data_IF_657864089917
#
_entry.id   IF_657864089917
#
_cell.length_a   1.000
_cell.length_b   1.000
_cell.length_c   1.000
_cell.angle_alpha   90.00
_cell.angle_beta   90.00
_cell.angle_gamma   90.00
#
_symmetry.space_group_name_H-M   'P 1'
#
loop_
_entity.id
_entity.type
_entity.pdbx_description
1 polymer ?
#
# COMPACT_ATOMS: atom_id res chain seq x y z
N UNK A 1 -1.67 16.27 7.30
CA UNK A 1 -2.50 15.28 6.24
C UNK A 1 -4.32 15.65 6.49
N UNK A 2 -4.39 16.52 5.18
CA UNK A 2 -5.52 17.10 5.00
C UNK A 2 -7.16 16.39 4.58
N UNK A 3 -6.47 14.56 5.22
CA UNK A 3 -7.24 13.58 4.17
C UNK A 3 -8.47 13.31 5.28
N UNK A 4 -9.73 13.46 4.26
CA UNK A 4 -10.83 12.96 5.28
C UNK A 4 -12.01 12.05 4.49
N UNK A 5 -12.31 11.08 5.08
CA UNK A 5 -12.87 9.36 4.36
C UNK A 5 -14.47 9.56 5.16
N UNK A 6 -15.54 9.85 4.35
CA UNK A 6 -16.61 9.05 4.80
C UNK A 6 -17.02 7.93 4.06
N UNK A 7 -17.33 6.88 4.49
CA UNK A 7 -18.09 5.71 3.87
C UNK A 7 -19.56 5.83 3.89
N UNK A 8 -20.09 6.29 4.99
CA UNK A 8 -21.46 6.64 4.85
C UNK A 8 -21.24 7.85 4.10
N UNK A 9 -22.58 8.34 3.24
CA UNK A 9 -23.08 10.13 2.84
C UNK A 9 -22.60 10.80 3.76
N UNK A 10 -21.74 12.16 3.59
CA UNK A 10 -21.78 13.05 4.27
C UNK A 10 -22.57 13.42 4.37
N UNK A 11 -22.88 14.16 5.29
CA UNK A 11 -23.94 15.58 5.95
C UNK A 11 -23.32 16.71 5.13
N UNK A 12 -23.94 17.78 5.32
CA UNK A 12 -23.19 19.00 4.27
C UNK A 12 -22.47 19.65 5.13
N UNK A 13 -22.90 19.57 6.76
CA UNK A 13 -21.79 20.65 7.89
C UNK A 13 -20.36 19.03 7.90
N UNK A 14 -20.77 18.24 7.84
CA UNK A 14 -18.93 17.58 8.02
C UNK A 14 -18.45 17.49 6.00
N UNK A 15 -18.94 17.58 5.35
CA UNK A 15 -18.59 17.75 4.05
C UNK A 15 -17.86 19.10 3.90
N UNK A 16 -18.16 20.55 4.55
CA UNK A 16 -17.72 21.78 4.25
C UNK A 16 -16.85 21.21 5.55
N UNK A 17 -16.80 20.92 6.33
CA UNK A 17 -15.26 20.84 7.48
C UNK A 17 -14.38 20.18 6.86
N UNK A 18 -14.57 19.17 6.15
CA UNK A 18 -13.72 18.18 5.19
C UNK A 18 -12.94 19.26 4.47
N UNK A 19 -13.29 19.97 3.83
CA UNK A 19 -13.21 20.59 2.68
C UNK A 19 -11.97 21.80 3.49
N UNK A 20 -12.74 22.60 4.34
CA UNK A 20 -11.88 23.41 5.39
C UNK A 20 -9.96 22.85 5.70
N UNK A 21 -11.01 21.60 5.95
CA UNK A 21 -9.18 20.62 6.97
C UNK A 21 -8.40 20.69 5.26
N UNK A 22 -9.37 19.97 4.26
CA UNK A 22 -8.38 19.61 3.04
C UNK A 22 -7.46 21.13 2.25
N UNK A 23 -8.10 22.28 2.32
CA UNK A 23 -8.09 23.68 1.85
C UNK A 23 -7.06 24.21 2.90
N UNK A 24 -6.83 23.78 4.25
CA UNK A 24 -5.75 24.25 5.22
C UNK A 24 -4.55 23.58 4.77
N UNK A 25 -4.73 22.60 4.24
CA UNK A 25 -3.53 22.01 3.93
C UNK A 25 -2.78 21.77 2.25
N UNK A 26 -3.97 21.97 1.05
CA UNK A 26 -3.53 22.13 -0.12
C UNK A 26 -4.26 23.07 -0.78
N UNK A 27 -4.26 23.78 -1.62
CA UNK A 27 -4.47 24.98 -2.94
C UNK A 27 -5.70 24.13 -3.31
N UNK A 28 -5.80 22.79 -3.74
CA UNK A 28 -6.09 22.44 -4.44
C UNK A 28 -7.06 20.84 -3.58
N UNK A 29 -8.19 20.86 -4.09
CA UNK A 29 -8.83 19.53 -3.52
C UNK A 29 -9.13 18.47 -4.32
N UNK A 30 -9.17 17.13 -4.06
CA UNK A 30 -9.62 15.84 -5.25
C UNK A 30 -10.89 15.42 -4.09
N UNK A 31 -11.83 15.21 -4.87
CA UNK A 31 -12.88 14.59 -4.46
C UNK A 31 -13.65 13.13 -5.14
N UNK A 32 -13.42 12.23 -4.41
CA UNK A 32 -13.66 10.72 -4.93
C UNK A 32 -14.28 10.08 -4.28
N UNK A 33 -15.21 9.39 -5.27
CA UNK A 33 -16.03 8.09 -4.91
C UNK A 33 -15.24 7.18 -3.71
N UNK A 34 -15.82 6.75 -2.19
CA UNK A 34 -15.15 6.08 -1.66
C UNK A 34 -15.09 4.62 -2.06
N UNK A 35 -14.56 3.69 -2.36
CA UNK A 35 -14.09 2.32 -2.75
C UNK A 35 -13.94 1.41 -1.83
N UNK A 36 -14.81 0.37 -1.29
CA UNK A 36 -14.64 -0.27 -0.16
C UNK A 36 -13.30 -1.65 -0.71
N UNK A 37 -13.04 -2.28 -0.17
CA UNK A 37 -11.62 -3.61 -0.61
C UNK A 37 -10.31 -3.09 0.16
N UNK A 38 -9.47 -4.48 -0.86
CA UNK A 38 -7.96 -4.44 -0.33
C UNK A 38 -7.23 -3.73 -1.50
N UNK A 39 -6.31 -2.68 -1.24
CA UNK A 39 -5.47 -1.93 -2.09
C UNK A 39 -4.49 -2.85 -2.34
N UNK A 40 -3.85 -2.78 -3.96
CA UNK A 40 -2.77 -3.68 -4.09
C UNK A 40 -2.40 -2.53 -5.29
N UNK A 41 -0.96 -2.77 -5.16
CA UNK A 41 0.15 -2.10 -6.16
C UNK A 41 0.37 -3.18 -7.20
N UNK A 42 0.44 -2.96 -9.05
CA UNK A 42 0.64 -4.23 -9.82
C UNK A 42 2.24 -3.17 -10.15
N UNK A 43 3.33 -3.96 -10.67
CA UNK A 43 4.03 -3.07 -10.99
C UNK A 43 4.15 -3.74 -13.12
N UNK A 44 3.94 -3.11 -13.44
CA UNK A 44 4.03 -3.42 -14.63
C UNK A 44 5.28 -2.90 -15.67
N UNK A 45 5.61 -3.75 -16.48
CA UNK A 45 7.03 -3.51 -17.01
C UNK A 45 6.52 -3.69 -18.82
N UNK A 46 6.67 -3.14 -19.65
CA UNK A 46 6.39 -3.59 -21.04
C UNK A 46 5.79 -4.62 -21.40
N UNK A 47 4.35 -3.89 -20.75
CA UNK A 47 3.02 -4.55 -20.56
C UNK A 47 2.85 -6.12 -20.12
N UNK A 48 3.75 -6.35 -19.30
CA UNK A 48 3.41 -7.41 -18.13
C UNK A 48 3.67 -6.99 -16.70
N UNK A 49 2.90 -7.68 -15.37
CA UNK A 49 3.51 -7.72 -14.47
C UNK A 49 4.12 -8.18 -13.63
N UNK A 50 4.89 -7.48 -13.42
CA UNK A 50 6.63 -7.87 -12.85
C UNK A 50 6.37 -8.34 -11.33
N UNK A 51 5.24 -7.66 -10.58
CA UNK A 51 5.61 -7.97 -9.25
C UNK A 51 4.00 -7.65 -8.65
N UNK A 52 3.14 -7.80 -7.81
CA UNK A 52 2.33 -7.69 -7.17
C UNK A 52 2.15 -6.87 -5.54
N UNK A 53 2.06 -5.78 -5.02
CA UNK A 53 2.38 -6.11 -3.47
C UNK A 53 0.99 -5.36 -3.03
N UNK A 54 0.68 -6.00 -1.84
CA UNK A 54 -0.33 -5.88 -0.95
C UNK A 54 0.13 -4.22 0.36
N UNK A 55 -0.76 -3.48 0.22
CA UNK A 55 -0.12 -2.75 1.00
C UNK A 55 -1.12 -2.68 2.73
N UNK A 56 -0.54 -2.90 3.88
CA UNK A 56 -1.06 -3.03 4.52
C UNK A 56 -0.92 -1.48 5.71
N UNK A 57 -2.09 -1.26 6.64
CA UNK A 57 -2.04 -0.01 7.52
C UNK A 57 -1.30 -0.22 8.42
N UNK A 58 -0.54 0.31 9.43
CA UNK A 58 0.67 0.32 9.92
C UNK A 58 -0.30 -0.80 10.99
N UNK A 59 0.85 -1.43 11.63
CA UNK A 59 0.15 -2.32 12.92
C UNK A 59 0.91 -2.82 13.45
N UNK A 60 0.30 -3.80 14.65
CA UNK A 60 1.04 -4.75 15.46
C UNK A 60 0.71 -6.35 15.59
N UNK A 61 0.58 -7.07 16.31
CA UNK A 61 -0.10 -8.04 16.64
C UNK A 61 -0.03 -8.89 17.83
N UNK A 62 -0.30 -8.34 18.80
CA UNK A 62 -0.01 -9.15 19.95
C UNK A 62 0.22 -10.51 20.17
N UNK A 63 1.75 -11.10 21.51
CA UNK A 63 1.97 -12.16 21.66
C UNK A 63 1.78 -12.36 23.22
N UNK A 64 0.26 -11.47 23.51
CA UNK A 64 -0.04 -11.81 25.29
C UNK A 64 1.11 -11.81 25.85
N UNK A 65 2.38 -10.90 25.71
CA UNK A 65 3.39 -11.00 26.66
C UNK A 65 3.53 -9.43 26.63
N UNK A 66 3.94 -8.42 25.62
CA UNK A 66 4.03 -7.40 25.28
C UNK A 66 2.99 -6.63 24.95
N UNK A 67 3.17 -4.88 25.56
CA UNK A 67 2.72 -3.93 24.97
C UNK A 67 3.11 -3.01 24.03
N UNK A 68 1.81 -2.52 23.37
CA UNK A 68 1.81 -1.71 22.08
C UNK A 68 3.17 -0.88 22.02
N UNK A 69 3.43 -0.63 22.51
CA UNK A 69 4.71 0.72 22.66
C UNK A 69 5.67 -0.45 22.29
N UNK A 70 6.25 -1.83 23.00
CA UNK A 70 7.11 -2.81 22.98
C UNK A 70 6.85 -3.06 21.70
N UNK A 71 5.71 -3.94 21.21
CA UNK A 71 5.77 -4.52 19.98
C UNK A 71 5.89 -3.85 18.86
N UNK A 72 5.50 -2.56 19.00
CA UNK A 72 6.05 -1.40 17.80
C UNK A 72 7.79 -0.95 17.52
N UNK A 73 8.30 -0.95 19.14
CA UNK A 73 9.28 -1.16 19.10
C UNK A 73 10.08 -2.29 18.62
N UNK A 74 9.80 -3.44 18.80
CA UNK A 74 10.24 -4.22 18.26
C UNK A 74 10.19 -4.86 16.42
N UNK A 75 9.13 -4.53 16.12
CA UNK A 75 8.65 -4.02 14.57
C UNK A 75 9.75 -3.09 13.93
N UNK A 76 10.08 -1.94 14.68
CA UNK A 76 10.78 -1.14 14.36
C UNK A 76 12.15 -1.40 14.66
N UNK A 77 13.21 -2.36 15.14
CA UNK A 77 14.07 -2.96 15.42
C UNK A 77 14.56 -3.61 13.18
N UNK A 78 12.94 -4.20 12.77
CA UNK A 78 13.84 -4.28 11.40
C UNK A 78 14.52 -3.71 11.00
N UNK A 79 16.02 -4.24 10.22
CA UNK A 79 17.10 -3.32 9.18
C UNK A 79 16.15 -2.20 8.40
N UNK A 80 14.84 -3.07 7.73
CA UNK A 80 14.52 -2.38 6.70
C UNK A 80 13.83 -1.07 6.97
N UNK A 81 13.51 -0.54 8.02
CA UNK A 81 12.92 -0.01 8.87
C UNK A 81 13.76 1.56 8.83
N UNK A 82 13.44 2.50 8.73
CA UNK A 82 14.10 3.83 8.80
C UNK A 82 13.74 5.11 8.64
N UNK A 83 14.05 6.01 8.47
CA UNK A 83 13.83 7.26 8.34
C UNK A 83 13.77 7.93 6.94
N UNK A 84 12.90 9.31 6.66
CA UNK A 84 12.86 10.31 5.76
C UNK A 84 12.68 9.38 4.04
N UNK A 85 12.40 8.46 4.05
CA UNK A 85 11.76 8.00 3.22
C UNK A 85 13.32 7.72 2.37
N UNK A 86 14.14 6.90 3.07
CA UNK A 86 15.65 6.30 2.67
C UNK A 86 15.68 5.33 3.24
N UNK A 87 15.43 4.79 3.52
CA UNK A 87 15.15 2.57 3.59
C UNK A 87 13.27 2.34 3.12
N UNK A 88 13.28 0.97 2.67
CA UNK A 88 12.11 0.18 2.05
C UNK A 88 10.90 0.45 3.13
N UNK A 89 10.73 0.28 4.56
CA UNK A 89 10.00 0.97 5.30
C UNK A 89 10.26 2.23 6.53
N UNK A 90 9.40 2.39 6.47
CA UNK A 90 9.16 3.73 7.58
C UNK A 90 9.29 3.20 8.95
N UNK A 91 10.15 3.95 9.75
CA UNK A 91 9.54 3.82 11.26
C UNK A 91 7.93 3.65 11.91
N UNK A 92 7.27 3.58 12.33
CA UNK A 92 6.25 3.15 12.57
C UNK A 92 6.20 4.18 14.36
N UNK A 93 5.18 5.68 14.19
CA UNK A 93 5.81 6.37 15.40
C UNK A 93 4.33 5.94 16.05
N UNK A 94 4.16 6.29 17.45
CA UNK A 94 3.40 6.66 18.22
C UNK A 94 2.61 7.94 18.76
N UNK A 95 2.21 8.48 17.27
CA UNK A 95 2.09 10.11 17.87
C UNK A 95 0.20 10.37 18.02
N UNK A 96 -0.04 11.60 17.82
CA UNK A 96 -0.93 11.65 18.59
C UNK A 96 -2.26 11.06 17.31
N UNK A 97 -1.88 10.71 16.28
CA UNK A 97 -2.73 9.83 15.07
C UNK A 97 -2.85 8.69 15.82
N UNK A 98 -1.61 8.19 16.07
CA UNK A 98 -1.94 6.49 16.11
C UNK A 98 -2.29 6.09 17.57
N UNK A 99 -1.78 7.04 18.54
CA UNK A 99 -2.83 7.17 20.04
C UNK A 99 -4.66 6.92 19.75
N UNK A 100 -4.96 8.37 18.66
CA UNK A 100 -6.33 7.85 18.47
C UNK A 100 -6.97 7.11 18.23
N UNK A 101 -6.45 6.48 16.90
CA UNK A 101 -6.25 5.24 16.25
C UNK A 101 -7.15 3.55 17.55
N UNK A 102 -5.56 3.82 18.37
CA UNK A 102 -5.75 2.70 19.33
C UNK A 102 -7.03 2.75 19.99
N UNK A 103 -6.90 4.18 20.80
CA UNK A 103 -8.33 4.79 21.52
C UNK A 103 -9.08 4.30 21.07
N UNK A 104 -9.50 4.78 19.47
CA UNK A 104 -10.96 4.24 18.71
C UNK A 104 -11.42 2.78 18.69
N UNK A 105 -10.08 1.72 18.93
CA UNK A 105 -10.08 0.45 18.89
C UNK A 105 -10.25 -0.22 20.50
N UNK A 106 -10.51 0.77 21.06
CA UNK A 106 -10.38 0.50 22.69
C UNK A 106 -9.15 0.10 23.62
N UNK A 107 -7.85 0.66 23.24
CA UNK A 107 -6.69 0.54 23.42
C UNK A 107 -5.61 1.57 23.56
N UNK A 108 -5.13 1.42 24.65
CA UNK A 108 -3.63 2.57 24.93
C UNK A 108 -2.22 2.01 24.78
N UNK A 109 -1.38 2.99 24.25
CA UNK A 109 -0.03 2.16 23.71
C UNK A 109 0.54 1.25 25.00
N UNK A 110 0.39 1.32 26.31
CA UNK A 110 0.48 0.39 27.23
C UNK A 110 -0.15 -0.75 27.77
N UNK A 111 -0.86 -0.92 26.76
CA UNK A 111 -2.19 -2.23 27.13
C UNK A 111 -1.36 -3.49 26.06
N UNK A 112 -1.06 -4.62 26.90
CA UNK A 112 -0.54 -5.89 26.46
C UNK A 112 -2.01 -6.95 25.44
N UNK A 113 -1.48 -7.19 24.33
CA UNK A 113 -2.64 -7.19 23.27
C UNK A 113 -2.52 -8.56 23.40
N UNK A 114 -3.40 -9.53 23.30
CA UNK A 114 -3.99 -10.69 23.40
C UNK A 114 -2.98 -11.50 22.18
N UNK A 115 -2.57 -12.53 22.74
CA UNK A 115 -1.54 -13.86 21.34
C UNK A 115 -2.83 -13.23 19.75
N UNK A 116 -2.18 -13.33 18.75
CA UNK A 116 -3.05 -13.22 17.24
C UNK A 116 -3.68 -11.94 17.33
N UNK A 117 -3.84 -10.95 18.66
CA UNK A 117 -5.12 -10.19 18.32
C UNK A 117 -3.90 -8.79 17.40
N UNK A 118 -4.47 -8.48 16.23
CA UNK A 118 -4.16 -7.41 15.53
C UNK A 118 -4.90 -6.14 15.87
N UNK A 119 -4.17 -4.76 16.00
CA UNK A 119 -4.76 -3.78 16.21
C UNK A 119 -4.17 -2.34 15.22
N UNK A 120 -4.44 -1.97 14.46
CA UNK A 120 -4.07 -0.58 13.14
C UNK A 120 -3.85 0.22 14.45
N UNK A 121 -2.57 1.23 13.63
CA UNK A 121 -2.14 2.42 13.97
C UNK A 121 -2.38 3.12 13.49
N UNK A 122 -2.78 3.23 12.11
CA UNK A 122 -3.50 4.07 10.92
C UNK A 122 -4.23 3.43 9.98
N UNK A 123 -4.80 4.27 9.41
CA UNK A 123 -6.17 4.24 8.83
C UNK A 123 -5.86 3.82 7.63
N UNK A 124 -5.25 4.57 6.78
CA UNK A 124 -4.24 4.71 5.74
C UNK A 124 -3.43 3.47 5.91
N UNK A 125 -3.09 2.48 4.34
CA UNK A 125 -2.02 1.33 4.06
C UNK A 125 -0.80 2.14 3.90
N UNK A 126 -0.29 3.28 3.81
CA UNK A 126 0.80 3.96 3.34
C UNK A 126 2.02 3.42 3.94
N UNK A 127 3.13 2.88 3.21
CA UNK A 127 4.53 2.59 3.64
C UNK A 127 4.83 3.70 4.53
N UNK A 128 5.12 4.71 4.20
CA UNK A 128 5.48 6.47 4.49
C UNK A 128 5.00 6.49 5.23
N UNK A 129 3.73 5.98 6.25
CA UNK A 129 3.62 6.32 7.82
C UNK A 129 3.52 5.02 8.26
N UNK A 130 4.45 3.92 7.94
CA UNK A 130 4.76 2.55 8.91
C UNK A 130 4.47 1.41 8.43
N UNK A 131 3.15 1.66 7.49
CA UNK A 131 2.68 0.26 6.98
C UNK A 131 3.88 -0.92 6.31
N UNK A 132 2.77 -1.99 5.94
CA UNK A 132 3.73 -2.88 5.29
C UNK A 132 3.63 -3.19 4.11
N UNK A 133 4.84 -3.41 3.25
CA UNK A 133 4.47 -4.07 1.98
C UNK A 133 4.42 -5.27 1.99
N UNK A 134 3.72 -6.36 1.45
CA UNK A 134 3.66 -7.66 1.72
C UNK A 134 3.75 -8.07 -0.42
N UNK A 135 4.85 -8.67 -0.71
CA UNK A 135 4.69 -9.68 -1.66
C UNK A 135 3.65 -10.52 -2.03
N UNK A 136 2.56 -10.64 -2.88
CA UNK A 136 1.49 -11.56 -3.31
C UNK A 136 1.74 -11.79 -4.50
N UNK A 137 2.53 -11.52 -5.72
CA UNK A 137 3.19 -12.03 -7.17
C UNK A 137 2.76 -13.12 -7.08
N UNK A 138 3.01 -14.09 -6.85
CA UNK A 138 2.59 -15.27 -6.73
C UNK A 138 1.25 -15.83 -6.73
N UNK A 139 0.77 -15.13 -5.54
CA UNK A 139 -0.79 -15.58 -5.06
C UNK A 139 -2.01 -15.14 -5.55
N UNK A 140 -1.54 -13.72 -6.14
CA UNK A 140 -2.11 -13.03 -6.95
C UNK A 140 -3.10 -13.87 -8.49
N UNK A 141 -4.00 -13.32 -8.37
CA UNK A 141 -4.82 -13.93 -9.33
C UNK A 141 -4.40 -13.61 -10.73
N UNK A 142 -4.11 -14.37 -11.32
CA UNK A 142 -3.17 -13.63 -13.35
C UNK A 142 -4.02 -12.83 -13.46
N UNK A 143 -5.46 -12.97 -13.61
CA UNK A 143 -6.89 -12.51 -14.24
C UNK A 143 -6.37 -10.55 -13.96
N UNK A 144 -5.75 -10.44 -12.99
CA UNK A 144 -5.69 -8.77 -12.29
C UNK A 144 -4.43 -8.70 -12.74
N UNK A 145 -3.02 -9.37 -12.85
CA UNK A 145 -2.32 -9.00 -13.73
C UNK A 145 -2.17 -8.67 -15.14
N UNK A 146 -2.90 -9.32 -15.59
CA UNK A 146 -2.83 -9.32 -16.82
C UNK A 146 -4.39 -8.12 -17.44
N UNK A 147 -5.49 -7.68 -16.73
CA UNK A 147 -5.86 -6.36 -16.50
C UNK A 147 -5.21 -5.13 -15.94
N UNK A 148 -4.40 -5.31 -15.23
CA UNK A 148 -3.73 -4.12 -14.76
C UNK A 148 -2.18 -4.18 -15.15
N UNK A 149 -2.17 -4.96 -16.24
CA UNK A 149 -1.18 -4.87 -17.55
C UNK A 149 -1.82 -4.17 -18.65
N UNK A 150 -2.93 -4.68 -19.25
CA UNK A 150 -3.79 -4.04 -20.17
C UNK A 150 -4.07 -2.87 -19.77
N UNK A 151 -4.22 -2.54 -18.35
CA UNK A 151 -4.57 -0.91 -18.32
C UNK A 151 -3.30 -0.11 -18.46
N UNK A 152 -2.34 -0.65 -18.21
CA UNK A 152 -0.71 0.14 -18.41
C UNK A 152 -0.75 0.34 -20.00
N UNK A 153 -0.53 -0.33 -20.57
CA UNK A 153 -0.26 -0.65 -21.95
C UNK A 153 -1.10 0.17 -22.71
N UNK A 154 -2.81 0.43 -22.10
CA UNK A 154 -3.97 1.42 -22.87
C UNK A 154 -3.02 3.02 -22.11
N UNK A 155 -1.97 3.20 -21.46
CA UNK A 155 -1.97 4.81 -21.51
C UNK A 155 -0.74 4.67 -22.23
N UNK A 156 0.12 3.63 -23.07
CA UNK A 156 1.47 3.97 -23.56
C UNK A 156 2.49 3.84 -22.56
N UNK A 157 2.15 3.38 -21.17
CA UNK A 157 3.15 3.04 -20.19
C UNK A 157 4.20 2.44 -20.25
N UNK A 158 4.83 2.62 -20.07
CA UNK A 158 6.46 1.03 -20.51
C UNK A 158 6.61 0.82 -19.11
N UNK A 159 6.75 1.49 -17.80
CA UNK A 159 6.59 1.20 -16.80
C UNK A 159 5.96 2.15 -15.85
N UNK A 160 4.56 0.98 -15.03
CA UNK A 160 3.62 2.06 -14.60
C UNK A 160 3.79 0.74 -13.38
N UNK A 161 3.15 2.19 -12.13
CA UNK A 161 2.54 1.29 -10.85
C UNK A 161 1.08 1.82 -11.15
N UNK A 162 0.30 0.23 -11.51
CA UNK A 162 -1.35 -0.11 -11.44
C UNK A 162 -1.78 0.22 -10.04
N UNK A 163 -2.50 0.67 -9.51
CA UNK A 163 -2.98 0.67 -7.80
C UNK A 163 -4.43 0.47 -7.93
N UNK A 164 -4.71 -0.76 -7.47
CA UNK A 164 -6.47 -1.67 -7.98
C UNK A 164 -6.58 -1.41 -6.73
N UNK A 165 -8.36 -1.50 -5.80
CA UNK A 165 -8.49 -1.99 -5.07
C UNK A 165 -9.48 -3.50 -5.63
N UNK A 166 -9.19 -3.87 -4.75
CA UNK A 166 -9.94 -5.71 -5.02
C UNK A 166 -10.78 -5.95 -3.50
N UNK A 167 -12.33 -5.48 -4.12
CA UNK A 167 -13.24 -6.60 -3.12
C UNK A 167 -12.86 -7.76 -2.16
N UNK A 168 -12.73 -8.54 -3.70
CA UNK A 168 -12.77 -10.03 -3.20
C UNK A 168 -11.77 -10.73 -4.41
N UNK A 169 -11.04 -11.24 -3.81
CA UNK A 169 -9.64 -11.60 -4.47
C UNK A 169 -9.90 -13.14 -5.04
N UNK A 170 -11.38 -13.84 -4.51
CA UNK A 170 -11.82 -15.24 -5.28
C UNK A 170 -11.95 -14.73 -6.04
N UNK A 171 -12.37 -14.18 -7.20
CA UNK A 171 -13.09 -13.35 -8.31
C UNK A 171 -12.29 -13.24 -9.50
N UNK A 172 -12.42 -14.26 -10.41
CA UNK A 172 -11.67 -13.43 -11.55
C UNK A 172 -12.10 -12.43 -12.28
N UNK A 173 -10.62 -11.19 -12.72
CA UNK A 173 -11.21 -9.98 -13.28
C UNK A 173 -11.38 -10.57 -15.01
N UNK A 174 -12.36 -9.47 -15.30
CA UNK A 174 -12.46 -9.75 -17.16
C UNK A 174 -12.33 -7.59 -17.62
N UNK A 175 -12.37 -7.77 -18.55
CA UNK A 175 -12.18 -6.50 -19.34
C UNK A 175 -13.63 -6.02 -18.96
N UNK A 176 -14.80 -6.70 -18.98
CA UNK A 176 -16.20 -6.98 -18.86
C UNK A 176 -16.34 -6.64 -17.17
N UNK A 177 -16.53 -7.85 -17.04
CA UNK A 177 -16.38 -7.81 -15.45
C UNK A 177 -14.79 -7.42 -14.56
N UNK A 178 -14.62 -6.39 -14.32
CA UNK A 178 -12.95 -6.25 -13.92
C UNK A 178 -12.90 -6.78 -12.44
N UNK A 179 -13.89 -6.55 -11.47
CA UNK A 179 -14.64 -7.34 -10.11
C UNK A 179 -13.37 -6.44 -9.10
N UNK A 180 -12.36 -5.22 -9.81
CA UNK A 180 -11.73 -4.21 -8.97
C UNK A 180 -11.89 -2.58 -9.22
N UNK A 181 -11.55 -1.63 -9.07
CA UNK A 181 -11.61 -0.77 -9.99
C UNK A 181 -9.89 0.02 -9.31
N UNK A 182 -9.70 0.46 -10.55
CA UNK A 182 -8.54 1.41 -10.84
C UNK A 182 -8.39 2.64 -10.42
N UNK A 183 -7.70 2.81 -8.81
CA UNK A 183 -7.53 4.06 -8.44
C UNK A 183 -6.61 4.93 -8.48
N UNK A 184 -5.01 4.73 -8.93
CA UNK A 184 -4.21 5.19 -9.57
C UNK A 184 -2.97 4.96 -10.65
N UNK A 185 -3.06 5.30 -11.37
CA UNK A 185 -1.45 5.12 -12.50
C UNK A 185 -0.43 5.92 -12.40
N UNK A 186 0.74 5.07 -11.67
CA UNK A 186 1.72 6.05 -11.24
C UNK A 186 2.56 5.67 -12.29
N UNK A 187 3.03 6.55 -13.05
CA UNK A 187 4.03 6.54 -14.58
C UNK A 187 5.70 6.92 -13.79
N UNK A 188 5.93 6.94 -12.59
CA UNK A 188 7.21 7.20 -11.91
C UNK A 188 7.14 5.84 -10.61
N UNK A 189 6.96 4.60 -10.38
CA UNK A 189 6.56 3.80 -9.53
C UNK A 189 7.47 3.10 -8.65
N UNK A 190 7.20 3.34 -7.21
CA UNK A 190 8.82 3.06 -6.75
C UNK A 190 9.18 1.53 -6.79
N UNK A 191 9.89 1.38 -7.30
CA UNK A 191 10.75 -0.34 -7.24
C UNK A 191 10.93 -0.62 -5.89
N UNK A 192 11.55 -0.37 -5.33
CA UNK A 192 12.13 -1.00 -4.31
C UNK A 192 10.90 -1.05 -3.54
N UNK A 193 9.84 -1.11 -3.06
CA UNK A 193 8.92 -1.46 -2.16
C UNK A 193 8.79 -2.48 -2.93
N UNK A 194 8.33 -2.82 -3.71
CA UNK A 194 8.69 -4.70 -4.09
C UNK A 194 9.84 -5.88 -4.15
N UNK A 195 10.86 -4.46 -3.92
CA UNK A 195 11.97 -5.71 -3.79
C UNK A 195 12.17 -5.67 -2.45
N UNK A 196 11.86 -4.71 -1.64
CA UNK A 196 12.42 -5.06 -0.28
C UNK A 196 11.05 -5.27 0.09
N UNK A 197 10.32 -6.35 0.89
CA UNK A 197 9.41 -6.00 1.05
C UNK A 197 9.73 -6.13 2.78
N UNK A 198 8.15 -6.12 3.81
CA UNK A 198 8.13 -6.29 5.14
C UNK A 198 8.02 -8.43 4.93
N UNK A 199 7.06 -8.18 4.32
CA UNK A 199 6.86 -10.24 4.24
C UNK A 199 6.91 -10.52 2.73
N UNK A 200 6.78 -11.61 2.17
CA UNK A 200 7.16 -12.18 0.61
C UNK A 200 8.79 -11.78 0.00
N UNK A 201 8.58 -12.82 -0.73
CA UNK A 201 9.87 -12.91 -1.44
C UNK A 201 10.41 -11.21 -1.80
N UNK A 202 9.78 -10.69 -2.13
CA UNK A 202 9.82 -9.59 -3.12
C UNK A 202 10.37 -10.18 -4.34
N UNK A 203 10.29 -9.06 -5.24
CA UNK A 203 10.75 -9.13 -6.59
C UNK A 203 12.07 -8.36 -6.99
N UNK A 204 13.02 -8.60 -7.98
CA UNK A 204 14.09 -7.84 -8.87
C UNK A 204 13.29 -7.23 -9.72
N UNK A 205 13.43 -5.99 -9.43
CA UNK A 205 12.69 -5.07 -10.61
C UNK A 205 13.90 -4.26 -11.55
N UNK A 206 14.63 -3.79 -10.89
CA UNK A 206 15.67 -3.09 -11.23
C UNK A 206 16.35 -4.31 -12.41
N UNK A 207 17.05 -5.12 -12.20
CA UNK A 207 17.91 -6.05 -13.14
C UNK A 207 16.68 -6.10 -15.11
N UNK A 208 15.39 -6.23 -14.76
CA UNK A 208 14.62 -6.15 -15.78
C UNK A 208 14.52 -5.42 -16.75
N UNK A 209 14.67 -4.62 -15.70
CA UNK A 209 14.47 -3.27 -16.65
C UNK A 209 15.76 -2.63 -17.31
N UNK A 210 16.79 -2.68 -16.41
CA UNK A 210 18.29 -3.11 -17.40
C UNK A 210 18.22 -4.12 -18.87
N UNK A 211 17.98 -4.89 -18.33
CA UNK A 211 17.91 -5.84 -19.07
C UNK A 211 16.89 -5.58 -20.34
N UNK A 212 15.98 -5.05 -20.52
CA UNK A 212 15.04 -4.20 -21.47
C UNK A 212 15.69 -3.36 -22.05
N UNK A 213 16.42 -2.09 -21.53
CA UNK A 213 17.12 -1.31 -21.93
C UNK A 213 18.10 -1.39 -22.60
N UNK A 214 18.83 -2.80 -22.14
CA UNK A 214 20.25 -3.14 -22.99
C UNK A 214 20.20 -4.34 -23.13
N UNK A 215 19.30 -5.03 -24.41
CA UNK A 215 19.46 -6.58 -24.27
C UNK A 215 20.85 -7.06 -24.61
N UNK A 216 21.46 -6.59 -25.84
CA UNK A 216 22.98 -6.83 -26.05
C UNK A 216 23.77 -7.39 -25.00
N UNK A 217 23.68 -6.51 -23.65
CA UNK A 217 24.15 -7.10 -22.16
C UNK A 217 23.86 -8.36 -21.75
N UNK A 218 22.38 -8.15 -21.90
CA UNK A 218 21.93 -9.92 -20.84
C UNK A 218 22.47 -11.00 -21.74
N UNK A 219 22.35 -10.56 -23.06
CA UNK A 219 22.40 -11.91 -24.05
C UNK A 219 24.13 -12.49 -24.07
N UNK A 220 25.14 -11.89 -23.54
CA UNK A 220 26.02 -12.32 -23.23
C UNK A 220 26.53 -12.58 -21.62
N UNK A 221 26.01 -13.04 -21.27
CA UNK A 221 25.97 -13.93 -19.30
C UNK A 221 25.61 -14.58 -19.46
N UNK A 222 24.56 -15.77 -20.52
CA UNK A 222 24.19 -17.11 -20.88
C UNK A 222 25.40 -17.90 -21.85
#
# INVERSE_FOLDING_TARGET
LGISIFQEPASLDNYKKALEIAFAEDTAVLVEEFISGTEYRFFILDGRCEAVLLRVAANVVGDGKHTIRELVAQKNANPLRGRDHRSPLEIIALGDIEQLMLTQQGYTPDDILPEGKKVNLRRNSNISTGGDSIDVTETMDSSYQELAAAMATSMGAWACGVDLIIPDETQPASKENPHCTCIELNFNPSMYMHTYCAEGPGQAITPKILDKLFPEVATNQN
#
